data_IF_020028752463
#
_entry.id   IF_020028752463
#
_cell.length_a   1.000
_cell.length_b   1.000
_cell.length_c   1.000
_cell.angle_alpha   90.00
_cell.angle_beta   90.00
_cell.angle_gamma   90.00
#
_symmetry.space_group_name_H-M   'P 1'
#
loop_
_entity.id
_entity.type
_entity.pdbx_description
1 polymer ?
#
# COMPACT_ATOMS: atom_id res chain seq x y z
N UNK A 1 53.72 -45.85 33.28
CA UNK A 1 54.11 -44.22 33.48
C UNK A 1 53.56 -43.71 31.79
N UNK A 2 53.59 -43.89 30.72
CA UNK A 2 53.15 -43.33 29.50
C UNK A 2 52.47 -43.26 29.32
N UNK A 3 51.51 -44.67 29.74
CA UNK A 3 49.80 -44.98 29.26
C UNK A 3 48.92 -43.99 30.39
N UNK A 4 49.57 -43.86 31.52
CA UNK A 4 48.26 -42.56 32.26
C UNK A 4 48.37 -41.62 31.83
N UNK A 5 50.07 -40.88 31.37
CA UNK A 5 50.02 -39.42 30.79
C UNK A 5 49.32 -39.44 29.36
N UNK A 6 49.15 -40.54 28.41
CA UNK A 6 48.45 -41.06 27.28
C UNK A 6 46.38 -40.48 27.78
N UNK A 7 46.17 -41.22 28.56
CA UNK A 7 44.41 -41.44 28.87
C UNK A 7 44.24 -39.94 29.65
N UNK A 8 45.46 -39.31 29.69
CA UNK A 8 45.27 -37.42 30.75
C UNK A 8 45.00 -36.88 29.50
N UNK A 9 45.62 -37.16 28.95
CA UNK A 9 46.03 -36.05 27.35
C UNK A 9 44.75 -36.36 26.24
N UNK A 10 44.38 -37.57 26.50
CA UNK A 10 43.33 -38.05 25.81
C UNK A 10 41.45 -37.73 26.20
N UNK A 11 41.61 -37.64 27.89
CA UNK A 11 40.20 -37.17 28.44
C UNK A 11 40.27 -35.45 28.68
N UNK A 12 41.33 -34.66 28.61
CA UNK A 12 41.64 -33.09 28.31
C UNK A 12 41.17 -32.98 27.04
N UNK A 13 41.30 -33.86 25.99
CA UNK A 13 41.15 -33.60 24.81
C UNK A 13 39.59 -33.88 24.40
N UNK A 14 39.23 -34.44 25.08
CA UNK A 14 37.61 -35.19 25.06
C UNK A 14 36.62 -33.84 25.91
N UNK A 15 37.28 -33.38 26.83
CA UNK A 15 36.45 -32.54 27.46
C UNK A 15 37.11 -31.18 26.94
N UNK A 16 37.80 -30.74 26.43
CA UNK A 16 37.78 -29.64 25.32
C UNK A 16 36.97 -29.85 24.06
N UNK A 17 36.72 -30.74 23.40
CA UNK A 17 35.80 -30.89 22.25
C UNK A 17 34.35 -30.71 22.89
N UNK A 18 33.73 -31.51 23.97
CA UNK A 18 32.87 -31.09 24.59
C UNK A 18 32.31 -29.69 24.92
N UNK A 19 33.26 -29.07 25.57
CA UNK A 19 32.79 -27.60 25.83
C UNK A 19 33.02 -26.58 24.94
N UNK A 20 34.19 -26.83 23.47
CA UNK A 20 33.58 -26.25 22.20
C UNK A 20 32.76 -26.36 21.66
N UNK A 21 32.08 -27.67 21.45
CA UNK A 21 30.51 -27.92 21.08
C UNK A 21 29.51 -27.25 22.22
N UNK A 22 29.66 -27.48 23.11
CA UNK A 22 28.33 -26.59 24.09
C UNK A 22 28.68 -25.28 24.16
N UNK A 23 29.80 -24.07 24.06
CA UNK A 23 29.78 -23.32 23.66
C UNK A 23 29.39 -22.66 22.20
N UNK A 24 29.63 -23.52 21.21
CA UNK A 24 29.29 -23.64 19.70
C UNK A 24 27.32 -23.59 19.59
N UNK A 25 26.90 -24.62 21.13
CA UNK A 25 25.43 -24.15 20.49
C UNK A 25 24.78 -23.15 21.46
N UNK A 26 25.29 -23.47 22.42
CA UNK A 26 24.70 -21.59 23.43
C UNK A 26 25.06 -20.47 22.52
N UNK A 27 26.14 -20.41 21.93
CA UNK A 27 26.47 -19.31 21.22
C UNK A 27 25.18 -19.12 20.07
N UNK A 28 24.87 -20.10 19.12
CA UNK A 28 24.14 -20.39 18.38
C UNK A 28 22.76 -19.76 18.86
N UNK A 29 22.42 -20.26 20.13
CA UNK A 29 20.97 -19.88 20.26
C UNK A 29 20.66 -18.89 20.97
N UNK A 30 21.48 -18.69 21.15
CA UNK A 30 21.81 -16.96 22.14
C UNK A 30 21.91 -15.94 20.57
N UNK A 31 22.80 -16.00 19.58
CA UNK A 31 22.72 -15.52 18.44
C UNK A 31 21.22 -15.07 18.00
N UNK A 32 21.27 -16.39 17.49
CA UNK A 32 19.18 -16.55 17.19
C UNK A 32 18.53 -16.02 17.79
N UNK A 33 18.35 -15.94 18.63
CA UNK A 33 17.38 -15.35 20.15
C UNK A 33 17.64 -13.71 19.30
N UNK A 34 18.86 -13.21 19.40
CA UNK A 34 18.93 -11.64 19.20
C UNK A 34 18.69 -11.28 17.79
N UNK A 35 19.35 -12.33 17.41
CA UNK A 35 19.41 -11.62 15.49
C UNK A 35 17.79 -11.74 15.62
N UNK A 36 17.03 -12.88 15.68
CA UNK A 36 15.59 -12.58 15.32
C UNK A 36 14.73 -11.41 16.34
N UNK A 37 14.60 -11.22 17.49
CA UNK A 37 14.66 -10.20 18.63
C UNK A 37 14.54 -8.51 17.77
N UNK A 38 16.08 -8.64 17.12
CA UNK A 38 16.55 -7.39 16.37
C UNK A 38 15.75 -7.30 15.49
N UNK A 39 15.26 -8.30 14.11
CA UNK A 39 14.90 -8.76 13.27
C UNK A 39 12.98 -8.09 13.18
N UNK A 40 12.49 -8.61 14.26
CA UNK A 40 11.34 -8.43 14.90
C UNK A 40 11.14 -7.08 15.25
N UNK A 41 12.07 -6.08 16.21
CA UNK A 41 12.12 -4.81 16.10
C UNK A 41 11.61 -4.34 15.19
N UNK A 42 12.92 -4.38 14.18
CA UNK A 42 13.15 -3.58 13.02
C UNK A 42 11.84 -3.66 12.10
N UNK A 43 11.47 -5.37 12.04
CA UNK A 43 10.28 -5.17 11.41
C UNK A 43 8.88 -4.38 12.02
N UNK A 44 8.73 -4.37 13.12
CA UNK A 44 8.29 -3.25 13.82
C UNK A 44 7.70 -2.06 13.74
N UNK A 45 9.00 -1.30 14.03
CA UNK A 45 9.58 -0.32 13.32
C UNK A 45 8.95 0.08 11.86
N UNK A 46 9.93 -0.79 11.12
CA UNK A 46 9.47 -0.39 9.28
C UNK A 46 7.81 -0.30 9.07
N UNK A 47 6.88 -1.71 10.13
CA UNK A 47 5.23 -1.76 9.40
C UNK A 47 4.85 -0.39 10.44
N UNK A 48 4.85 0.41 11.27
CA UNK A 48 5.03 1.53 11.79
C UNK A 48 4.64 2.54 11.08
N UNK A 49 5.61 3.34 10.71
CA UNK A 49 6.02 3.96 9.16
C UNK A 49 5.72 3.31 8.39
N UNK A 50 5.25 2.22 7.63
CA UNK A 50 4.48 2.18 6.68
C UNK A 50 2.69 2.36 6.87
N UNK A 51 2.45 2.01 8.13
CA UNK A 51 1.15 2.53 8.49
C UNK A 51 0.76 3.49 8.47
N UNK A 52 1.40 4.26 9.00
CA UNK A 52 1.31 5.86 9.32
C UNK A 52 1.21 6.43 7.81
N UNK A 53 2.20 6.06 6.83
CA UNK A 53 1.98 6.85 5.57
C UNK A 53 1.40 6.42 4.19
N UNK A 54 1.03 4.74 4.44
CA UNK A 54 -0.20 4.59 3.62
C UNK A 54 -1.46 4.68 4.16
N UNK A 55 -1.76 4.86 5.42
CA UNK A 55 -2.82 5.08 5.72
C UNK A 55 -3.52 6.90 5.62
N UNK A 56 -2.41 7.27 5.71
CA UNK A 56 -2.31 9.21 5.34
C UNK A 56 -3.23 9.62 4.04
N UNK A 57 -2.42 8.34 3.24
CA UNK A 57 -3.39 8.58 2.09
C UNK A 57 -4.25 8.89 1.52
N UNK A 58 -5.17 8.09 2.23
CA UNK A 58 -6.79 7.46 2.45
C UNK A 58 -7.23 8.35 3.37
N UNK A 59 -6.52 9.29 4.64
CA UNK A 59 -7.06 10.17 5.37
C UNK A 59 -7.14 11.13 4.37
N UNK A 60 -6.41 11.90 3.17
CA UNK A 60 -6.43 12.87 2.52
C UNK A 60 -6.94 12.60 1.87
N UNK A 61 -7.47 11.90 0.85
CA UNK A 61 -8.91 11.71 0.08
C UNK A 61 -10.05 11.74 0.51
N UNK A 62 -10.66 11.27 2.02
CA UNK A 62 -11.40 11.46 2.80
C UNK A 62 -11.48 13.39 3.31
N UNK A 63 -10.08 13.91 3.61
CA UNK A 63 -10.39 15.38 3.78
C UNK A 63 -10.83 16.21 2.52
N UNK A 64 -10.10 15.50 1.10
CA UNK A 64 -10.53 15.84 -0.18
C UNK A 64 -12.28 16.32 -0.15
N UNK A 65 -12.44 14.52 -0.29
CA UNK A 65 -13.90 14.54 -0.50
C UNK A 65 -14.84 15.26 0.42
N UNK A 66 -14.85 15.42 1.77
CA UNK A 66 -15.55 16.15 2.78
C UNK A 66 -14.90 17.81 2.57
N UNK A 67 -14.11 18.35 1.87
CA UNK A 67 -14.07 19.56 1.28
C UNK A 67 -14.69 19.75 0.22
N UNK A 68 -14.91 19.06 -0.80
CA UNK A 68 -15.51 19.11 -1.65
C UNK A 68 -17.31 18.79 -1.63
N UNK A 69 -17.36 17.69 -1.05
CA UNK A 69 -19.15 17.71 -0.17
C UNK A 69 -19.56 19.13 0.21
N UNK A 70 -18.64 19.68 1.17
CA UNK A 70 -19.44 21.15 1.82
C UNK A 70 -18.99 22.47 0.76
N UNK A 71 -18.28 21.90 0.14
CA UNK A 71 -18.07 23.12 -1.07
C UNK A 71 -19.24 23.13 -2.33
N UNK A 72 -19.41 21.92 -2.41
CA UNK A 72 -20.65 21.83 -2.97
C UNK A 72 -22.09 21.99 -2.78
N UNK A 73 -22.27 21.56 -1.39
CA UNK A 73 -23.69 21.68 -0.58
C UNK A 73 -23.53 23.79 -0.75
N UNK A 74 -22.98 24.25 -0.34
CA UNK A 74 -22.96 25.87 -0.18
C UNK A 74 -23.10 26.32 -1.33
N UNK A 75 -22.66 25.86 -2.49
CA UNK A 75 -22.89 26.42 -3.58
C UNK A 75 -23.74 26.03 -4.70
N UNK A 76 -24.14 24.65 -4.08
CA UNK A 76 -25.74 24.50 -4.88
C UNK A 76 -27.02 25.15 -4.23
N UNK A 77 -27.29 25.69 -2.63
CA UNK A 77 -27.86 26.30 -2.00
C UNK A 77 -27.46 27.98 -2.74
N UNK A 78 -26.55 28.14 -3.19
CA UNK A 78 -26.30 29.68 -4.25
C UNK A 78 -27.16 30.11 -5.36
N UNK A 79 -27.23 28.89 -5.64
CA UNK A 79 -27.54 28.53 -7.25
C UNK A 79 -28.92 28.22 -7.09
N UNK A 80 -29.70 27.95 -6.08
CA UNK A 80 -30.91 27.48 -6.33
C UNK A 80 -31.72 28.03 -6.45
N UNK A 81 -31.65 29.43 -6.79
CA UNK A 81 -32.60 30.96 -6.98
C UNK A 81 -31.99 31.63 -8.86
N UNK A 82 -31.02 31.17 -8.95
CA UNK A 82 -30.49 31.76 -9.75
C UNK A 82 -30.88 31.07 -11.57
N UNK A 83 -30.59 31.86 -12.69
CA UNK A 83 -31.01 31.65 -13.78
C UNK A 83 -29.75 30.95 -14.17
N UNK A 84 -29.47 29.58 -14.46
CA UNK A 84 -28.44 28.87 -14.76
C UNK A 84 -27.82 28.26 -16.06
N UNK A 85 -29.03 28.46 -17.32
CA UNK A 85 -29.24 28.26 -18.89
C UNK A 85 -28.30 28.50 -19.17
N UNK A 86 -27.90 30.09 -19.06
CA UNK A 86 -27.12 30.42 -20.38
C UNK A 86 -25.40 30.20 -19.80
N UNK A 87 -25.40 30.19 -18.64
CA UNK A 87 -23.73 29.98 -18.09
C UNK A 87 -23.41 28.30 -18.42
N UNK A 88 -24.60 27.86 -17.82
CA UNK A 88 -24.55 26.25 -17.95
C UNK A 88 -24.24 25.65 -20.00
N UNK A 89 -25.28 26.36 -20.32
CA UNK A 89 -24.92 25.96 -22.16
C UNK A 89 -23.59 26.51 -22.77
N UNK A 90 -23.21 27.77 -21.83
CA UNK A 90 -21.65 27.98 -22.56
C UNK A 90 -20.91 26.84 -22.04
N UNK A 91 -20.99 26.51 -20.84
CA UNK A 91 -19.74 25.63 -20.22
C UNK A 91 -19.46 24.28 -20.39
N UNK A 92 -21.18 23.68 -20.94
CA UNK A 92 -21.16 22.20 -21.27
C UNK A 92 -22.26 22.81 -22.71
N UNK A 93 -21.81 22.72 -23.84
CA UNK A 93 -23.16 22.79 -24.97
C UNK A 93 -23.13 21.48 -25.13
N UNK A 94 -24.60 21.83 -25.94
CA UNK A 94 -25.06 20.34 -26.53
C UNK A 94 -24.84 19.58 -27.51
N UNK A 95 -24.06 18.12 -27.84
CA UNK A 95 -23.72 17.88 -28.92
C UNK A 95 -24.66 17.01 -29.77
N UNK A 96 -24.29 17.02 -31.12
CA UNK A 96 -25.23 16.28 -32.06
C UNK A 96 -25.95 14.84 -31.49
N UNK A 97 -25.24 14.26 -30.66
CA UNK A 97 -25.26 13.20 -29.94
C UNK A 97 -26.26 13.04 -28.69
N UNK A 98 -26.77 14.13 -28.58
CA UNK A 98 -27.82 14.88 -27.36
C UNK A 98 -27.11 14.76 -26.51
N UNK A 99 -26.22 14.53 -25.95
CA UNK A 99 -24.89 14.42 -24.67
C UNK A 99 -24.73 16.39 -24.42
N UNK A 100 -24.51 16.20 -23.58
CA UNK A 100 -23.77 17.37 -23.45
C UNK A 100 -22.07 17.40 -22.95
N UNK A 101 -21.17 17.95 -23.77
CA UNK A 101 -19.56 17.73 -23.20
C UNK A 101 -18.74 19.74 -22.70
N UNK A 102 -18.08 19.58 -21.62
CA UNK A 102 -17.59 20.28 -21.40
C UNK A 102 -16.78 21.16 -22.51
N UNK A 103 -16.63 22.42 -22.82
CA UNK A 103 -16.14 23.08 -23.62
C UNK A 103 -14.61 23.08 -24.02
N UNK A 104 -14.25 22.85 -25.29
CA UNK A 104 -12.99 22.99 -25.43
C UNK A 104 -11.72 24.16 -24.42
N UNK A 105 -12.28 25.15 -24.26
CA UNK A 105 -11.77 25.99 -23.61
C UNK A 105 -11.36 25.79 -22.03
N UNK A 106 -12.38 24.59 -21.01
CA UNK A 106 -12.68 24.23 -20.05
C UNK A 106 -11.27 23.70 -19.84
N UNK A 107 -10.38 22.64 -20.76
CA UNK A 107 -9.42 22.09 -20.31
C UNK A 107 -8.46 22.94 -20.87
N UNK A 108 -7.94 23.83 -21.68
CA UNK A 108 -6.98 24.47 -22.19
C UNK A 108 -6.18 25.74 -21.48
N UNK A 109 -7.66 25.95 -20.76
CA UNK A 109 -7.55 27.51 -20.56
C UNK A 109 -8.21 28.53 -20.76
N UNK A 110 -9.17 28.93 -20.23
CA UNK A 110 -10.13 30.26 -20.84
C UNK A 110 -10.51 30.94 -19.27
N UNK A 111 -10.57 32.07 -19.32
CA UNK A 111 -11.77 33.35 -18.42
C UNK A 111 -12.78 33.40 -18.58
N UNK A 112 -13.63 32.74 -17.31
CA UNK A 112 -14.60 32.77 -17.02
C UNK A 112 -15.57 34.55 -16.78
N UNK A 113 -16.91 34.18 -17.34
CA UNK A 113 -17.95 35.65 -17.33
C UNK A 113 -17.42 36.63 -15.95
N UNK A 114 -17.18 35.59 -14.69
CA UNK A 114 -16.78 36.31 -13.63
C UNK A 114 -15.39 36.41 -13.44
N UNK A 115 -14.86 36.57 -13.84
CA UNK A 115 -13.10 36.78 -14.67
C UNK A 115 -12.40 35.84 -13.75
N UNK A 116 -12.78 34.42 -13.38
CA UNK A 116 -12.00 34.01 -12.70
C UNK A 116 -11.29 33.03 -13.75
N UNK A 117 -9.65 32.50 -14.00
CA UNK A 117 -9.16 31.73 -15.12
C UNK A 117 -9.53 30.05 -14.84
N UNK A 118 -9.86 29.36 -15.25
CA UNK A 118 -10.00 27.82 -15.36
C UNK A 118 -9.18 27.12 -16.32
N UNK A 119 -8.85 25.77 -16.13
CA UNK A 119 -8.50 24.93 -16.68
C UNK A 119 -8.52 23.36 -16.55
N UNK A 120 -8.12 22.25 -17.24
CA UNK A 120 -7.93 20.70 -16.70
C UNK A 120 -9.29 20.25 -16.74
N UNK A 121 -10.58 21.14 -16.96
CA UNK A 121 -11.31 20.44 -16.88
C UNK A 121 -12.63 19.77 -17.47
N UNK A 122 -13.00 18.62 -17.44
CA UNK A 122 -13.53 17.55 -18.83
C UNK A 122 -15.08 17.19 -18.27
N UNK A 123 -16.02 17.18 -19.25
CA UNK A 123 -17.28 16.52 -18.52
C UNK A 123 -17.68 15.45 -19.79
N UNK A 124 -18.97 14.70 -19.36
CA UNK A 124 -19.80 13.94 -20.23
C UNK A 124 -20.88 14.44 -19.44
N UNK A 125 -22.35 14.83 -20.01
CA UNK A 125 -23.08 14.83 -19.27
C UNK A 125 -24.29 13.72 -20.36
N UNK A 126 -24.54 12.67 -20.00
CA UNK A 126 -25.31 11.63 -20.75
C UNK A 126 -26.62 12.28 -20.66
N UNK A 127 -27.56 12.05 -21.43
CA UNK A 127 -29.36 12.55 -22.33
C UNK A 127 -29.18 14.49 -21.82
N UNK A 128 -27.72 14.84 -22.13
CA UNK A 128 -27.38 16.00 -22.08
C UNK A 128 -28.40 17.14 -22.46
N UNK A 129 -29.52 16.90 -23.18
CA UNK A 129 -30.07 17.61 -23.61
C UNK A 129 -31.67 17.99 -22.91
N UNK A 130 -32.00 16.75 -22.72
CA UNK A 130 -32.71 16.86 -21.77
C UNK A 130 -32.50 17.47 -19.97
N UNK A 131 -31.62 17.80 -19.51
CA UNK A 131 -31.57 17.75 -18.54
C UNK A 131 -32.24 18.95 -18.07
N UNK A 132 -32.69 18.96 -16.98
CA UNK A 132 -33.96 20.24 -16.09
C UNK A 132 -32.73 21.06 -15.48
N UNK A 133 -33.68 22.51 -15.26
CA UNK A 133 -33.22 23.26 -14.67
C UNK A 133 -32.22 22.82 -13.53
N UNK A 134 -32.81 21.88 -12.30
CA UNK A 134 -32.54 21.38 -10.94
C UNK A 134 -31.23 20.73 -11.77
N UNK A 135 -30.89 20.05 -12.28
CA UNK A 135 -29.72 18.83 -12.94
C UNK A 135 -28.55 19.93 -13.20
N UNK A 136 -28.91 21.11 -14.00
CA UNK A 136 -28.38 21.88 -14.40
C UNK A 136 -27.50 22.44 -13.20
N UNK A 137 -28.05 23.28 -11.93
CA UNK A 137 -27.66 23.97 -11.11
C UNK A 137 -26.46 22.99 -10.78
N UNK A 138 -27.43 22.03 -10.14
CA UNK A 138 -26.47 20.67 -9.58
C UNK A 138 -25.22 20.60 -9.82
N UNK A 139 -24.80 19.93 -11.32
CA UNK A 139 -23.94 19.63 -12.37
C UNK A 139 -22.93 21.39 -12.56
N UNK A 140 -23.63 22.14 -12.28
CA UNK A 140 -22.79 23.78 -12.22
C UNK A 140 -22.28 23.75 -10.54
N UNK A 141 -22.45 23.56 -9.65
CA UNK A 141 -22.60 23.89 -8.57
C UNK A 141 -21.17 22.51 -8.17
N UNK A 142 -21.33 21.64 -9.49
CA UNK A 142 -20.45 20.37 -9.04
C UNK A 142 -18.88 20.68 -9.84
N UNK A 143 -19.65 21.34 -10.93
CA UNK A 143 -18.52 22.38 -11.92
C UNK A 143 -17.19 22.93 -11.01
N UNK A 144 -17.97 24.05 -10.04
CA UNK A 144 -17.60 24.83 -9.68
C UNK A 144 -16.74 24.06 -8.58
N UNK A 145 -17.24 23.21 -7.63
CA UNK A 145 -17.01 22.89 -6.86
C UNK A 145 -14.99 21.89 -7.37
N UNK A 146 -15.43 20.84 -8.03
CA UNK A 146 -14.28 20.08 -8.50
C UNK A 146 -12.98 21.42 -9.18
N UNK A 147 -13.14 22.45 -9.93
CA UNK A 147 -12.47 23.11 -10.16
C UNK A 147 -11.75 23.82 -8.94
N UNK A 148 -12.60 24.47 -7.88
CA UNK A 148 -11.88 25.55 -6.96
C UNK A 148 -11.24 24.26 -5.55
N UNK A 149 -11.73 23.34 -5.31
CA UNK A 149 -11.41 21.93 -4.70
C UNK A 149 -10.31 21.39 -5.19
N UNK A 150 -10.20 21.16 -6.32
CA UNK A 150 -9.10 20.46 -7.84
C UNK A 150 -7.85 21.14 -7.51
N UNK A 151 -8.20 22.17 -8.06
CA UNK A 151 -6.75 22.93 -7.84
C UNK A 151 -6.11 23.19 -6.50
N UNK A 152 -7.05 23.43 -5.69
CA UNK A 152 -6.15 23.58 -4.21
C UNK A 152 -5.51 22.35 -4.29
N UNK A 153 -5.49 21.21 -4.83
CA UNK A 153 -4.89 19.84 -3.95
C UNK A 153 -3.90 19.31 -5.65
N UNK A 154 -4.09 19.97 -6.24
CA UNK A 154 -2.92 19.76 -7.40
C UNK A 154 -1.76 19.36 -6.64
N UNK A 155 -0.73 18.10 -7.47
CA UNK A 155 0.18 17.68 -7.02
C UNK A 155 -0.02 16.44 -5.68
N UNK A 156 -1.05 17.05 -5.64
CA UNK A 156 -1.39 15.31 -3.86
C UNK A 156 -2.45 14.25 -5.12
N UNK A 157 -3.49 14.72 -5.71
CA UNK A 157 -4.19 13.77 -6.21
C UNK A 157 -4.34 13.95 -7.79
N UNK A 158 -4.30 12.98 -8.71
CA UNK A 158 -4.75 13.38 -9.94
C UNK A 158 -5.57 13.54 -10.69
N UNK A 159 -6.64 13.51 -10.30
CA UNK A 159 -8.22 14.25 -10.19
C UNK A 159 -8.59 14.29 -9.00
N UNK A 160 -9.78 15.19 -9.38
CA UNK A 160 -11.38 15.38 -8.43
C UNK A 160 -12.13 15.20 -9.78
N UNK A 161 -13.27 13.97 -8.88
CA UNK A 161 -14.53 14.41 -10.10
C UNK A 161 -15.83 14.24 -9.26
N UNK A 162 -16.71 14.92 -9.60
CA UNK A 162 -18.19 14.85 -9.17
C UNK A 162 -18.92 13.91 -10.89
N UNK A 163 -19.90 13.21 -9.81
CA UNK A 163 -20.93 12.17 -11.11
C UNK A 163 -22.03 11.81 -9.79
N UNK A 164 -22.83 11.14 -11.19
CA UNK A 164 -23.86 10.85 -10.69
C UNK A 164 -24.72 9.54 -11.11
N UNK A 165 -25.26 8.77 -10.55
CA UNK A 165 -25.38 7.01 -11.50
C UNK A 165 -26.38 7.34 -12.62
N UNK A 166 -27.22 8.48 -13.39
CA UNK A 166 -27.37 8.52 -14.40
C UNK A 166 -26.41 9.33 -15.28
N UNK A 167 -25.09 8.34 -15.35
CA UNK A 167 -24.19 8.43 -16.34
C UNK A 167 -23.65 9.77 -16.59
N UNK A 168 -23.39 10.77 -15.91
CA UNK A 168 -23.10 11.78 -15.97
C UNK A 168 -21.69 12.48 -15.15
N UNK A 169 -21.00 13.23 -15.60
CA UNK A 169 -19.82 13.39 -14.96
C UNK A 169 -18.93 14.97 -15.00
N UNK A 170 -18.10 15.39 -14.13
CA UNK A 170 -17.54 16.87 -14.23
C UNK A 170 -16.12 16.39 -13.51
N UNK A 171 -15.36 16.42 -14.52
CA UNK A 171 -13.77 16.30 -13.88
C UNK A 171 -12.53 17.16 -13.75
N UNK A 172 -11.68 17.67 -12.93
CA UNK A 172 -10.69 18.52 -12.99
C UNK A 172 -9.34 17.00 -12.88
N UNK A 173 -8.80 17.32 -13.57
CA UNK A 173 -7.54 16.29 -14.21
C UNK A 173 -6.56 17.23 -15.11
N UNK A 174 -5.78 18.50 -14.79
CA UNK A 174 -5.08 18.72 -15.62
C UNK A 174 -4.01 17.89 -16.26
N UNK A 175 -3.53 16.85 -15.19
CA UNK A 175 -2.21 16.77 -15.32
C UNK A 175 -2.19 15.00 -16.27
N UNK A 176 -3.82 14.60 -16.57
CA UNK A 176 -3.48 13.13 -17.26
C UNK A 176 -3.44 13.52 -18.60
N UNK A 177 -2.38 12.73 -19.21
CA UNK A 177 -1.62 12.71 -20.30
C UNK A 177 -2.78 12.54 -21.30
N UNK A 178 -3.55 11.92 -21.46
CA UNK A 178 -4.88 11.88 -22.48
C UNK A 178 -5.91 13.32 -22.60
N UNK A 179 -5.60 13.98 -21.72
CA UNK A 179 -6.08 15.48 -21.52
C UNK A 179 -7.72 15.49 -21.24
N UNK A 180 -8.47 14.04 -20.89
CA UNK A 180 -9.61 14.18 -20.88
C UNK A 180 -9.96 13.48 -22.29
N UNK A 181 -9.79 13.78 -23.14
CA UNK A 181 -10.31 13.45 -24.85
C UNK A 181 -10.94 12.41 -24.41
N UNK A 182 -10.98 11.02 -24.34
CA UNK A 182 -12.11 10.77 -23.93
C UNK A 182 -13.74 10.65 -23.78
N UNK A 183 -13.90 11.40 -22.53
CA UNK A 183 -15.22 11.97 -22.06
C UNK A 183 -15.37 13.34 -22.52
N UNK A 184 -14.43 13.94 -23.21
CA UNK A 184 -14.64 15.28 -23.71
C UNK A 184 -15.21 15.44 -25.20
N UNK A 185 -14.97 14.15 -25.77
CA UNK A 185 -15.39 13.76 -27.33
C UNK A 185 -15.90 12.21 -27.88
N UNK A 186 -14.51 11.82 -27.57
CA UNK A 186 -14.81 10.12 -27.90
C UNK A 186 -15.83 9.38 -27.40
N UNK A 187 -16.08 9.46 -25.94
CA UNK A 187 -17.44 8.22 -25.11
C UNK A 187 -18.32 8.35 -26.00
N UNK A 188 -19.12 7.46 -26.46
CA UNK A 188 -20.26 7.09 -27.12
C UNK A 188 -21.44 7.62 -25.95
N UNK A 189 -22.35 8.19 -27.00
CA UNK A 189 -23.29 8.53 -25.96
C UNK A 189 -24.09 8.11 -25.24
N UNK A 190 -24.09 6.31 -25.42
CA UNK A 190 -24.70 5.74 -24.29
C UNK A 190 -23.37 5.03 -23.24
N UNK A 191 -22.54 5.57 -23.52
CA UNK A 191 -21.35 5.01 -22.53
C UNK A 191 -21.65 5.00 -21.09
N UNK A 192 -21.43 3.99 -20.14
CA UNK A 192 -22.03 3.62 -18.87
C UNK A 192 -20.93 4.08 -17.88
N UNK A 193 -20.86 5.24 -17.45
CA UNK A 193 -20.01 5.47 -16.30
C UNK A 193 -20.34 4.48 -14.72
N UNK A 194 -21.19 3.94 -14.90
CA UNK A 194 -21.67 3.25 -13.84
C UNK A 194 -20.86 1.97 -13.77
N UNK A 195 -20.19 1.53 -15.23
CA UNK A 195 -19.36 -0.31 -15.15
C UNK A 195 -18.43 -0.68 -14.13
N UNK A 196 -17.92 0.00 -12.87
CA UNK A 196 -16.82 0.09 -12.46
C UNK A 196 -17.06 0.23 -10.58
N UNK A 197 -18.28 0.61 -10.77
CA UNK A 197 -19.09 1.67 -9.54
C UNK A 197 -19.50 -0.12 -9.12
N UNK A 198 -19.40 -0.03 -7.87
CA UNK A 198 -19.85 -0.89 -6.24
C UNK A 198 -21.22 0.08 -6.02
N UNK A 199 -22.56 -0.44 -6.43
CA UNK A 199 -23.95 0.02 -6.35
C UNK A 199 -24.09 0.01 -4.89
N UNK A 200 -23.50 -0.84 -3.87
CA UNK A 200 -23.38 -0.53 -2.68
C UNK A 200 -22.70 0.91 -1.84
N UNK A 201 -22.21 1.94 -2.81
CA UNK A 201 -21.80 3.14 -2.47
C UNK A 201 -23.13 4.10 -2.16
N UNK A 202 -24.14 3.74 -3.25
CA UNK A 202 -25.18 4.43 -3.19
C UNK A 202 -26.27 4.30 -2.47
N UNK A 203 -26.19 2.93 -2.21
CA UNK A 203 -27.57 2.53 -1.36
C UNK A 203 -27.59 3.67 0.17
N UNK A 204 -28.58 3.38 0.46
CA UNK A 204 -28.88 3.97 2.20
C UNK A 204 -28.66 2.34 2.72
N UNK A 205 -29.33 1.45 2.31
CA UNK A 205 -28.69 0.37 3.74
C UNK A 205 -27.68 0.25 3.78
N UNK A 206 -26.71 -0.24 2.79
CA UNK A 206 -25.50 -0.21 3.06
C UNK A 206 -24.42 0.45 3.17
N UNK A 207 -24.95 2.06 2.85
CA UNK A 207 -24.01 3.32 3.04
C UNK A 207 -24.88 4.48 4.03
N UNK A 208 -25.10 4.18 4.61
CA UNK A 208 -26.25 5.39 5.59
C UNK A 208 -25.72 6.71 5.86
N UNK A 209 -24.93 6.61 6.06
CA UNK A 209 -23.95 7.79 6.52
C UNK A 209 -22.89 8.68 5.44
N UNK A 210 -23.12 7.80 4.23
CA UNK A 210 -22.42 8.83 3.05
C UNK A 210 -20.92 8.40 3.09
N UNK A 211 -20.36 7.50 4.23
CA UNK A 211 -18.81 7.39 4.16
C UNK A 211 -18.21 7.04 2.89
N UNK A 212 -17.33 7.94 2.74
CA UNK A 212 -16.11 7.51 1.69
C UNK A 212 -15.85 5.87 1.77
N UNK A 213 -15.98 5.32 0.33
CA UNK A 213 -15.35 4.28 0.35
C UNK A 213 -14.31 4.40 -1.04
N UNK A 214 -13.16 2.99 -1.03
CA UNK A 214 -12.44 2.40 -2.30
C UNK A 214 -12.86 1.76 -2.65
N UNK A 215 -12.52 1.77 -4.33
CA UNK A 215 -12.92 0.16 -5.01
C UNK A 215 -11.55 -0.64 -4.31
N UNK A 216 -11.96 -1.77 -5.06
CA UNK A 216 -10.37 -2.58 -5.09
C UNK A 216 -9.47 -2.00 -6.34
N UNK A 217 -8.48 -2.36 -6.62
CA UNK A 217 -8.01 -1.71 -7.68
C UNK A 217 -8.46 -2.26 -9.00
N UNK A 218 -8.75 -1.23 -9.72
CA UNK A 218 -9.60 -1.52 -11.12
C UNK A 218 -8.52 -1.03 -12.39
N UNK A 219 -8.45 -1.52 -13.22
CA UNK A 219 -8.15 -0.84 -14.15
C UNK A 219 -8.69 0.52 -14.70
N UNK A 220 -8.09 1.65 -14.96
CA UNK A 220 -8.77 3.01 -15.53
C UNK A 220 -9.48 2.65 -16.67
N UNK A 221 -10.76 3.15 -16.50
CA UNK A 221 -11.59 2.93 -17.47
C UNK A 221 -11.74 3.23 -18.95
N UNK A 222 -10.66 4.20 -19.30
CA UNK A 222 -10.19 4.60 -20.31
C UNK A 222 -8.77 4.00 -20.76
N UNK A 223 -8.36 2.98 -20.18
CA UNK A 223 -6.98 1.82 -20.73
C UNK A 223 -7.27 1.01 -20.98
N UNK A 224 -7.51 0.60 -22.37
CA UNK A 224 -7.62 -0.95 -23.02
C UNK A 224 -5.90 -1.79 -22.62
N UNK A 225 -6.23 -2.55 -21.96
CA UNK A 225 -4.93 -3.34 -21.55
C UNK A 225 -3.76 -2.82 -20.80
N UNK A 226 -3.85 -2.21 -19.93
CA UNK A 226 -3.15 -1.41 -18.71
C UNK A 226 -3.22 -2.42 -17.54
N UNK A 227 -2.11 -2.51 -16.35
CA UNK A 227 -1.85 -3.63 -15.27
C UNK A 227 -2.92 -2.04 -14.52
N UNK A 228 -3.54 -2.90 -13.34
CA UNK A 228 -4.72 -2.65 -12.34
C UNK A 228 -4.01 -1.60 -11.68
N UNK A 229 -3.95 -0.57 -11.60
CA UNK A 229 -3.13 0.84 -11.19
C UNK A 229 -3.80 1.86 -10.47
N UNK A 230 -5.17 1.61 -9.80
CA UNK A 230 -5.67 2.67 -9.24
C UNK A 230 -6.69 2.58 -8.40
N UNK A 231 -7.21 2.69 -6.94
CA UNK A 231 -8.17 2.87 -6.72
C UNK A 231 -9.10 4.05 -6.58
N UNK A 232 -10.03 3.89 -6.77
CA UNK A 232 -10.86 5.28 -6.76
C UNK A 232 -12.09 5.19 -5.48
N UNK A 233 -11.82 6.46 -4.70
CA UNK A 233 -12.07 6.55 -3.46
C UNK A 233 -13.19 7.45 -3.90
N UNK A 234 -14.32 7.37 -3.59
CA UNK A 234 -15.66 8.02 -3.67
C UNK A 234 -16.51 7.92 -2.33
N UNK A 235 -17.29 9.51 -2.45
CA UNK A 235 -18.35 9.68 -1.13
C UNK A 235 -19.32 10.26 -1.24
N UNK A 236 -20.81 9.83 -1.45
CA UNK A 236 -21.82 10.04 -2.08
C UNK A 236 -22.15 11.71 -1.42
N UNK A 237 -22.78 12.37 -1.58
CA UNK A 237 -23.40 13.33 -1.05
C UNK A 237 -24.92 13.49 -1.15
N UNK A 238 -25.33 13.58 0.05
CA UNK A 238 -26.93 13.55 -0.20
C UNK A 238 -27.59 14.71 0.94
N UNK A 239 -28.69 14.80 0.49
CA UNK A 239 -29.92 15.89 1.32
C UNK A 239 -30.80 15.04 1.89
N UNK A 240 -30.94 14.56 3.23
CA UNK A 240 -31.78 13.68 3.44
C UNK A 240 -31.65 12.15 2.86
N UNK A 241 -32.80 11.51 2.24
CA UNK A 241 -32.69 10.18 1.33
C UNK A 241 -31.89 10.44 -0.24
N UNK A 242 -32.60 11.98 -0.33
CA UNK A 242 -31.97 12.72 -1.64
C UNK A 242 -30.47 12.19 -2.03
N UNK A 243 -30.48 11.25 -2.57
CA UNK A 243 -28.97 11.18 -3.73
C UNK A 243 -28.47 12.88 -4.48
N UNK A 244 -27.81 13.45 -4.00
CA UNK A 244 -27.41 14.89 -4.99
C UNK A 244 -26.31 14.29 -5.87
N UNK A 245 -25.40 13.44 -5.68
CA UNK A 245 -24.38 12.14 -6.48
C UNK A 245 -23.15 11.86 -5.51
N UNK A 246 -21.81 12.06 -5.94
CA UNK A 246 -20.94 11.92 -5.31
C UNK A 246 -19.20 12.71 -5.62
N UNK A 247 -18.61 12.45 -4.93
CA UNK A 247 -17.50 13.04 -5.01
C UNK A 247 -16.37 11.83 -5.17
N UNK A 248 -15.39 11.96 -5.92
CA UNK A 248 -14.33 11.08 -6.24
C UNK A 248 -12.95 11.26 -6.39
N UNK A 249 -11.62 10.53 -6.28
CA UNK A 249 -10.19 10.97 -6.42
C UNK A 249 -9.84 9.72 -7.05
N UNK A 250 -8.96 9.09 -7.76
CA UNK A 250 -8.10 8.36 -7.95
C UNK A 250 -7.03 8.44 -7.18
N UNK A 251 -6.63 7.76 -6.54
CA UNK A 251 -5.71 7.35 -5.51
C UNK A 251 -4.76 5.74 -6.80
N UNK A 252 -4.05 6.61 -7.52
CA UNK A 252 -2.65 6.31 -8.10
C UNK A 252 -1.78 4.97 -7.16
N UNK A 253 -1.53 4.12 -7.84
CA UNK A 253 -0.43 3.15 -7.03
C UNK A 253 0.80 2.89 -7.85
N UNK A 254 0.78 3.69 -8.59
CA UNK A 254 2.27 3.58 -9.36
C UNK A 254 3.37 4.17 -8.68
N UNK A 255 3.72 4.92 -7.93
CA UNK A 255 4.86 5.81 -7.58
C UNK A 255 4.70 5.47 -5.66
N UNK A 256 3.69 6.05 -4.96
CA UNK A 256 3.90 5.90 -3.42
C UNK A 256 4.00 4.30 -3.01
N UNK A 257 3.10 4.05 -3.09
CA UNK A 257 2.83 2.36 -2.95
C UNK A 257 3.43 1.12 -3.74
N UNK A 258 3.31 1.53 -5.03
CA UNK A 258 4.42 0.47 -5.52
C UNK A 258 6.16 0.51 -5.25
N UNK A 259 6.57 2.04 -4.59
CA UNK A 259 7.58 2.29 -4.26
C UNK A 259 7.68 1.48 -2.95
N UNK A 260 6.68 1.61 -2.18
CA UNK A 260 6.39 0.49 -0.70
C UNK A 260 6.13 -0.63 -1.09
N UNK A 261 5.64 -1.26 -1.77
CA UNK A 261 6.02 -2.92 -2.42
C UNK A 261 7.54 -3.12 -3.01
N UNK A 262 8.16 -2.11 -4.05
CA UNK A 262 9.36 -2.10 -4.00
C UNK A 262 10.56 -2.91 -3.21
N UNK A 263 10.66 -2.02 -2.41
CA UNK A 263 11.30 -1.59 -0.85
C UNK A 263 11.09 -2.64 -0.14
N UNK A 264 10.95 -4.02 0.43
CA UNK A 264 10.88 -4.85 1.17
C UNK A 264 12.25 -4.73 2.19
N UNK A 265 11.83 -4.88 3.65
CA UNK A 265 12.78 -5.48 4.30
C UNK A 265 13.95 -6.66 4.15
N UNK A 266 15.14 -6.87 4.39
CA UNK A 266 16.35 -7.48 4.38
C UNK A 266 15.86 -8.92 4.04
N UNK A 267 15.71 -9.71 3.06
CA UNK A 267 15.09 -10.93 3.01
C UNK A 267 13.13 -11.23 2.78
N UNK A 268 12.84 -10.13 3.31
CA UNK A 268 11.81 -10.30 2.85
C UNK A 268 10.60 -10.10 1.46
N UNK A 269 9.18 -9.95 1.48
CA UNK A 269 8.49 -9.67 0.51
C UNK A 269 7.60 -8.71 0.95
N UNK A 270 6.97 -7.66 0.08
CA UNK A 270 6.00 -7.06 0.44
C UNK A 270 4.53 -7.67 -0.51
N UNK A 271 3.65 -7.39 0.04
CA UNK A 271 2.17 -7.66 -0.21
C UNK A 271 1.15 -6.59 0.44
N UNK A 272 0.07 -6.34 -0.68
CA UNK A 272 -1.41 -5.98 -0.99
C UNK A 272 -1.95 -6.70 -0.79
N UNK A 273 -3.14 -7.15 0.25
CA UNK A 273 -4.14 -8.04 0.21
C UNK A 273 -5.53 -6.64 0.64
N UNK A 274 -6.86 -7.25 -0.67
CA UNK A 274 -7.98 -6.89 -0.37
C UNK A 274 -8.58 -6.84 1.37
N UNK A 275 -9.99 -6.99 1.51
CA UNK A 275 -10.59 -7.38 2.41
C UNK A 275 -10.81 -9.03 2.49
N UNK A 276 -10.79 -9.35 1.37
CA UNK A 276 -11.54 -10.61 1.15
C UNK A 276 -10.18 -11.90 1.24
N UNK A 277 -8.87 -10.89 1.29
CA UNK A 277 -7.61 -12.29 1.10
C UNK A 277 -6.97 -11.85 -0.26
N UNK A 278 -7.43 -11.55 -1.40
CA UNK A 278 -6.91 -11.27 -2.61
C UNK A 278 -5.61 -10.67 -3.00
N UNK A 279 -5.01 -11.05 -3.48
CA UNK A 279 -3.42 -10.26 -3.62
C UNK A 279 -3.76 -9.49 -4.64
N UNK A 280 -3.83 -8.28 -4.01
CA UNK A 280 -3.97 -6.97 -4.36
C UNK A 280 -2.80 -6.54 -5.67
N UNK A 281 -1.32 -7.09 -4.66
CA UNK A 281 -0.19 -6.11 -5.77
C UNK A 281 1.17 -7.00 -4.20
N UNK A 282 2.28 -6.79 -5.16
CA UNK A 282 3.36 -7.86 -4.64
C UNK A 282 4.53 -7.45 -4.86
N UNK A 283 5.56 -7.29 -4.44
CA UNK A 283 6.79 -6.24 -4.87
C UNK A 283 7.53 -7.63 -5.21
N UNK A 284 8.62 -7.18 -5.55
CA UNK A 284 10.02 -7.98 -6.35
C UNK A 284 10.04 -9.27 -5.27
N UNK A 285 10.58 -10.53 -5.95
CA UNK A 285 11.31 -11.29 -4.80
C UNK A 285 12.35 -11.17 -4.31
N UNK A 286 13.26 -11.86 -3.34
CA UNK A 286 14.59 -11.33 -2.95
C UNK A 286 15.44 -11.45 -3.32
N UNK A 287 16.16 -10.58 -3.89
CA UNK A 287 17.23 -11.16 -4.27
C UNK A 287 18.12 -12.37 -4.36
N UNK A 288 18.09 -12.57 -3.43
CA UNK A 288 18.94 -13.98 -3.04
C UNK A 288 18.27 -14.95 -3.52
N UNK A 289 16.90 -14.89 -4.16
CA UNK A 289 15.90 -16.47 -4.90
C UNK A 289 16.01 -16.12 -6.14
N UNK A 290 16.98 -15.40 -7.16
CA UNK A 290 16.39 -14.97 -8.48
C UNK A 290 16.93 -16.42 -9.48
N UNK A 291 17.28 -17.29 -8.63
CA UNK A 291 17.36 -18.63 -9.62
C UNK A 291 15.73 -19.35 -9.81
N UNK A 292 15.62 -19.85 -10.67
CA UNK A 292 14.10 -20.11 -11.05
C UNK A 292 13.59 -21.27 -10.26
N UNK A 293 12.60 -21.24 -9.68
CA UNK A 293 11.43 -21.64 -9.06
C UNK A 293 11.82 -22.90 -7.45
N UNK A 294 12.74 -22.28 -7.19
CA UNK A 294 12.47 -23.18 -5.53
C UNK A 294 12.55 -22.31 -4.26
N UNK A 295 11.25 -21.71 -4.00
CA UNK A 295 10.40 -21.53 -2.78
C UNK A 295 9.19 -21.67 -2.99
N UNK A 296 8.12 -22.29 -3.49
CA UNK A 296 6.99 -22.79 -3.09
C UNK A 296 6.57 -23.18 -1.94
N UNK A 297 6.80 -21.77 -1.06
CA UNK A 297 6.44 -21.86 0.57
C UNK A 297 6.82 -20.34 0.99
N UNK A 298 5.99 -19.37 0.15
CA UNK A 298 5.53 -18.19 1.01
C UNK A 298 4.70 -18.47 1.25
N UNK A 299 3.88 -18.43 2.68
CA UNK A 299 3.07 -18.94 3.63
C UNK A 299 1.67 -18.46 2.23
N UNK A 300 0.91 -19.55 2.88
CA UNK A 300 -0.24 -19.03 1.73
C UNK A 300 -1.39 -18.39 1.77
N UNK A 301 -1.30 -17.23 1.26
CA UNK A 301 -2.64 -16.07 1.50
C UNK A 301 -3.39 -16.45 2.33
N UNK A 302 -3.87 -17.32 2.80
CA UNK A 302 -5.16 -17.80 2.69
C UNK A 302 -4.81 -17.85 4.50
N UNK A 303 -3.73 -18.40 5.19
CA UNK A 303 -2.57 -18.27 6.48
C UNK A 303 -2.86 -17.12 6.81
N UNK A 304 -2.21 -16.13 5.84
CA UNK A 304 -1.73 -15.13 6.16
C UNK A 304 -2.70 -13.75 6.49
N UNK A 305 -3.68 -14.49 6.14
CA UNK A 305 -5.28 -14.08 6.30
C UNK A 305 -5.96 -14.19 7.86
N UNK A 306 -6.01 -15.44 7.86
CA UNK A 306 -6.46 -15.92 9.22
C UNK A 306 -6.04 -15.45 10.05
N UNK A 307 -4.73 -15.53 10.28
CA UNK A 307 -3.91 -14.70 11.49
C UNK A 307 -4.18 -13.59 11.54
N UNK A 308 -4.24 -12.72 10.25
CA UNK A 308 -4.35 -11.28 10.44
C UNK A 308 -6.01 -11.15 10.75
N UNK A 309 -7.48 -11.79 10.12
CA UNK A 309 -8.13 -11.57 10.85
C UNK A 309 -8.75 -11.75 12.37
N UNK A 310 -8.03 -12.39 12.94
CA UNK A 310 -7.82 -12.90 14.42
C UNK A 310 -7.07 -11.82 15.29
N UNK A 311 -6.48 -10.99 14.58
CA UNK A 311 -5.89 -9.64 15.09
C UNK A 311 -6.29 -8.66 15.45
N UNK A 312 -6.87 -7.59 16.13
CA UNK A 312 -7.39 -6.37 16.01
C UNK A 312 -6.77 -4.79 16.21
N UNK A 313 -5.52 -6.08 15.78
CA UNK A 313 -4.33 -4.37 16.08
C UNK A 313 -4.20 -3.69 15.38
N UNK A 314 -3.93 -2.61 14.88
CA UNK A 314 -3.93 -1.67 13.56
C UNK A 314 -2.67 -2.09 12.66
N UNK A 315 -1.70 -2.76 13.27
CA UNK A 315 -0.06 -3.03 13.04
C UNK A 315 0.16 -4.02 14.18
N UNK A 316 1.41 -4.93 13.57
CA UNK A 316 1.93 -5.54 14.26
C UNK A 316 3.08 -6.71 13.52
N UNK A 317 3.65 -7.60 14.07
CA UNK A 317 4.59 -8.61 13.76
C UNK A 317 4.17 -10.41 14.65
N UNK A 318 3.99 -11.27 13.64
CA UNK A 318 3.92 -12.48 14.41
C UNK A 318 4.97 -13.09 13.62
N UNK A 319 5.62 -13.78 14.85
CA UNK A 319 6.69 -15.23 14.16
C UNK A 319 5.86 -16.38 14.20
N UNK A 320 5.66 -16.94 12.96
CA UNK A 320 4.84 -18.03 12.88
C UNK A 320 5.83 -19.27 13.63
N UNK A 321 4.90 -20.10 14.54
CA UNK A 321 5.24 -21.69 15.19
C UNK A 321 6.49 -21.95 14.77
N UNK A 322 6.60 -22.29 13.21
CA UNK A 322 7.58 -23.60 12.61
C UNK A 322 8.88 -22.21 12.76
N UNK A 323 8.85 -20.68 12.93
CA UNK A 323 9.93 -20.43 13.03
C UNK A 323 10.87 -20.00 11.62
N UNK A 324 10.27 -20.01 10.90
CA UNK A 324 10.96 -20.00 9.29
C UNK A 324 10.52 -18.57 9.19
N UNK A 325 9.55 -17.92 9.54
CA UNK A 325 9.16 -16.27 9.05
C UNK A 325 8.29 -15.59 10.22
N UNK A 326 9.06 -14.38 9.61
CA UNK A 326 8.39 -13.14 10.33
C UNK A 326 6.94 -12.32 9.28
N UNK A 327 6.34 -12.62 10.14
CA UNK A 327 4.78 -11.33 8.72
C UNK A 327 5.25 -9.67 9.69
N UNK A 328 5.13 -8.96 9.27
CA UNK A 328 4.39 -7.85 9.44
C UNK A 328 3.23 -7.48 8.83
N UNK A 329 2.24 -6.72 9.50
CA UNK A 329 0.79 -6.18 8.69
C UNK A 329 0.92 -4.70 9.64
N UNK A 330 -0.35 -4.03 8.35
CA UNK A 330 -0.83 -2.84 8.92
C UNK A 330 -2.04 -2.87 7.68
N UNK A 331 -2.65 -2.84 9.02
CA UNK A 331 -4.42 -2.59 8.49
C UNK A 331 -4.39 -1.13 7.80
N UNK A 332 -5.61 -0.71 6.02
CA UNK A 332 -5.40 0.24 5.85
C UNK A 332 -7.41 0.70 6.21
N UNK A 333 -7.73 1.80 6.79
CA UNK A 333 -9.14 1.98 6.75
C UNK A 333 -9.52 2.88 5.37
N UNK A 334 -10.60 2.63 5.21
CA UNK A 334 -11.21 3.06 4.00
C UNK A 334 -11.57 2.07 2.55
N UNK A 335 -10.58 1.12 2.29
CA UNK A 335 -10.42 -0.01 1.67
C UNK A 335 -10.44 -1.27 2.07
N UNK A 336 -10.32 -0.78 3.50
CA UNK A 336 -10.20 -2.14 4.11
C UNK A 336 -9.03 -3.01 3.40
N UNK A 337 -8.03 -2.48 3.40
CA UNK A 337 -6.79 -3.73 2.84
C UNK A 337 -5.55 -3.70 3.96
N UNK A 338 -5.21 -4.46 3.67
CA UNK A 338 -3.74 -5.16 4.54
C UNK A 338 -2.69 -5.11 3.69
N UNK A 339 -1.73 -4.41 4.48
CA UNK A 339 -0.18 -4.13 3.74
C UNK A 339 0.26 -5.01 4.37
N UNK A 340 1.31 -5.99 3.67
CA UNK A 340 1.60 -7.06 4.64
C UNK A 340 3.26 -7.11 4.07
N UNK A 341 4.57 -7.74 4.98
CA UNK A 341 5.37 -7.58 4.60
C UNK A 341 6.32 -9.27 4.93
N UNK A 342 6.49 -10.03 4.37
CA UNK A 342 6.91 -11.21 5.06
C UNK A 342 8.45 -12.09 4.81
N UNK A 343 8.58 -12.06 5.98
CA UNK A 343 10.61 -11.77 6.08
C UNK A 343 11.21 -13.75 6.05
N UNK A 344 11.56 -13.94 5.70
CA UNK A 344 12.11 -15.24 5.47
C UNK A 344 13.79 -15.05 6.78
N UNK A 345 13.33 -15.70 8.36
CA UNK A 345 14.92 -16.03 9.04
C UNK A 345 15.65 -16.93 8.49
N UNK A 346 15.32 -18.24 7.86
CA UNK A 346 16.70 -18.92 7.43
C UNK A 346 18.01 -18.50 7.09
N UNK A 347 18.57 -17.37 6.35
CA UNK A 347 19.73 -16.63 6.24
C UNK A 347 20.46 -15.72 7.27
N UNK A 348 19.49 -15.51 8.36
CA UNK A 348 19.47 -14.67 9.77
C UNK A 348 20.21 -16.33 10.16
N UNK A 349 19.40 -17.33 10.24
CA UNK A 349 19.67 -18.43 11.43
C UNK A 349 20.58 -18.97 10.48
N UNK A 350 21.32 -19.06 9.23
CA UNK A 350 22.05 -19.54 8.55
C UNK A 350 23.37 -18.65 9.15
N UNK A 351 23.37 -17.64 9.15
CA UNK A 351 24.26 -16.85 9.45
C UNK A 351 24.67 -17.02 10.78
N UNK A 352 24.26 -17.40 11.98
CA UNK A 352 24.48 -17.20 12.85
C UNK A 352 24.98 -18.96 13.65
N UNK A 353 24.38 -19.78 12.74
CA UNK A 353 25.15 -21.66 12.48
C UNK A 353 26.62 -20.97 12.16
N UNK A 354 26.81 -19.89 10.82
CA UNK A 354 28.45 -20.02 10.53
C UNK A 354 29.06 -19.24 11.64
N UNK A 355 28.72 -18.56 12.52
CA UNK A 355 29.20 -17.31 13.34
C UNK A 355 29.39 -18.60 14.57
N UNK A 356 28.56 -19.27 15.39
CA UNK A 356 28.88 -20.06 16.10
C UNK A 356 29.68 -21.11 15.69
N UNK A 357 30.17 -21.88 14.62
CA UNK A 357 30.87 -22.86 14.25
C UNK A 357 32.43 -22.21 14.10
N UNK A 358 32.65 -20.82 14.16
CA UNK A 358 33.65 -19.79 14.18
C UNK A 358 34.55 -19.82 15.38
N UNK A 359 33.36 -19.97 16.09
CA UNK A 359 33.50 -19.42 17.45
C UNK A 359 33.95 -20.87 18.40
N UNK A 360 33.50 -21.94 18.11
CA UNK A 360 33.26 -23.00 18.75
C UNK A 360 34.88 -23.71 18.07
N UNK A 361 35.53 -23.21 17.21
CA UNK A 361 36.93 -23.51 16.37
C UNK A 361 37.97 -22.98 17.30
N UNK A 362 37.64 -21.51 17.48
CA UNK A 362 38.49 -20.64 18.12
C UNK A 362 38.78 -20.98 19.49
N UNK A 363 37.27 -21.42 20.28
CA UNK A 363 37.97 -21.85 21.81
C UNK A 363 38.10 -23.12 21.84
N UNK A 364 37.85 -24.01 20.70
CA UNK A 364 38.94 -25.32 21.18
C UNK A 364 40.58 -24.98 19.87
N UNK A 365 40.35 -24.52 19.53
CA UNK A 365 42.16 -23.80 19.24
C UNK A 365 42.83 -23.35 20.41
N UNK A 366 41.80 -22.36 21.12
CA UNK A 366 42.51 -22.39 22.13
C UNK A 366 42.99 -22.68 23.22
N UNK A 367 41.90 -23.63 23.34
CA UNK A 367 42.32 -24.94 24.90
C UNK A 367 43.33 -25.86 24.16
N UNK A 368 43.55 -26.01 22.72
CA UNK A 368 44.22 -27.11 22.39
C UNK A 368 45.20 -26.15 22.61
N UNK A 369 46.24 -24.99 22.09
CA UNK A 369 47.08 -24.08 22.07
C UNK A 369 47.56 -24.37 24.04
N UNK A 370 46.41 -24.01 25.24
CA UNK A 370 47.08 -24.00 26.71
C UNK A 370 47.54 -25.24 26.83
N UNK A 371 46.56 -26.76 26.48
CA UNK A 371 47.46 -27.88 26.68
C UNK A 371 48.66 -27.81 25.97
N UNK A 372 48.97 -27.68 24.72
CA UNK A 372 50.14 -28.08 24.55
C UNK A 372 51.17 -27.39 25.45
N UNK A 373 50.61 -25.91 25.20
CA UNK A 373 52.21 -24.72 26.61
C UNK A 373 52.37 -25.63 27.86
N UNK A 374 50.85 -26.15 28.26
CA UNK A 374 51.48 -26.37 29.79
C UNK A 374 52.22 -28.08 29.99
N UNK A 375 51.89 -28.71 28.61
CA UNK A 375 52.86 -30.14 28.33
C UNK A 375 54.13 -29.58 28.08
N UNK A 376 54.81 -28.42 27.38
CA UNK A 376 55.76 -28.42 27.15
C UNK A 376 56.81 -27.42 28.43
N UNK A 377 55.96 -26.52 29.25
CA UNK A 377 56.37 -26.79 30.43
C UNK A 377 56.64 -27.38 31.34
N UNK A 378 56.12 -28.56 31.24
CA UNK A 378 56.15 -29.62 32.34
C UNK A 378 56.69 -30.56 32.00
N UNK A 379 57.47 -30.39 30.61
CA UNK A 379 58.68 -31.22 30.13
C UNK A 379 60.02 -30.63 30.59
N UNK A 380 59.98 -29.38 30.60
CA UNK A 380 61.13 -28.62 31.66
C UNK A 380 61.84 -28.74 32.59
N UNK A 381 60.37 -28.85 33.68
CA UNK A 381 60.93 -29.17 34.88
C UNK A 381 61.00 -30.48 35.36
N UNK A 382 61.90 -31.38 34.31
CA UNK A 382 62.00 -32.76 34.29
C UNK A 382 63.52 -33.22 33.67
N UNK A 383 64.17 -31.79 33.71
CA UNK A 383 65.69 -32.06 33.39
C UNK A 383 66.48 -31.78 34.74
N UNK A 384 66.88 -33.04 35.27
CA UNK A 384 68.32 -33.10 36.68
C UNK A 384 69.36 -32.48 35.95
N UNK A 385 69.44 -31.24 36.48
CA UNK A 385 70.49 -30.53 36.64
C UNK A 385 71.70 -31.94 37.36
N UNK A 386 72.67 -32.30 36.43
CA UNK A 386 73.87 -32.94 36.55
C UNK A 386 75.12 -32.53 38.04
#
# INVERSE_FOLDING_TARGET
MASRKLAILIGQICVSILLAGLTGLAGCRILDQRLEAAQAEHLNAYIRVRAGREQQMFEDARRLNRAAEETFRRRLAVLQDVPVDAEFDRLFPVMPDGTRRSAPGLYDGTTLSTGDYVFGIGAFLADGAMMTDTEKRRYLAGFHTVRAVGEAYLGRFSNLYYFTPDRRMVMFAPEREDRLVFYRSEAPADFDLRGDEDAALFDLRSNPNSEMRCTALSRFVYADGGDRAASACRQPVRDGDELLGAFGSSISMTETLATALEMPPSHGVNMLFDHAGNIISRGPPPAARAGREQARAVLAPEDIMTMLRLDPRPFGVFVVPDGGWMIAFSRIEGPSWYFVSVVDLAPIRQTSRSWAQILALLVLAAMLGALATGAILGREKVKPVA
#
